data_IF_457084907695
#
_entry.id   IF_457084907695
#
_cell.length_a   1.000
_cell.length_b   1.000
_cell.length_c   1.000
_cell.angle_alpha   90.00
_cell.angle_beta   90.00
_cell.angle_gamma   90.00
#
_symmetry.space_group_name_H-M   'P 1'
#
loop_
_entity.id
_entity.type
_entity.pdbx_description
1 polymer ?
#
# COMPACT_ATOMS: atom_id res chain seq x y z
N UNK A 1 -20.32 0.22 -7.83
CA UNK A 1 -20.88 -0.31 -6.15
C UNK A 1 -22.21 -0.81 -6.74
N UNK A 2 -23.04 -1.65 -6.12
CA UNK A 2 -24.33 -2.35 -6.17
C UNK A 2 -25.08 -1.18 -5.80
N UNK A 3 -26.24 -1.30 -6.49
CA UNK A 3 -27.09 -0.27 -6.14
C UNK A 3 -28.03 -0.16 -5.57
N UNK A 4 -28.34 -1.32 -4.84
CA UNK A 4 -28.66 -1.88 -3.57
C UNK A 4 -28.13 -3.02 -2.92
N UNK A 5 -28.26 -3.43 -1.73
CA UNK A 5 -28.08 -4.45 -0.92
C UNK A 5 -29.01 -4.37 0.30
N UNK A 6 -30.24 -5.65 0.18
CA UNK A 6 -31.12 -5.82 0.58
C UNK A 6 -30.78 -6.40 2.24
N UNK A 7 -30.62 -5.52 3.11
CA UNK A 7 -30.18 -5.94 4.28
C UNK A 7 -31.23 -6.83 5.46
N UNK A 8 -31.70 -7.73 5.39
CA UNK A 8 -32.22 -8.74 6.73
C UNK A 8 -31.82 -8.97 8.47
N UNK A 9 -32.65 -7.91 9.12
CA UNK A 9 -31.86 -8.33 10.62
C UNK A 9 -32.24 -9.63 11.07
N UNK A 10 -33.05 -10.40 10.82
CA UNK A 10 -33.29 -12.19 10.86
C UNK A 10 -31.97 -12.62 10.79
N UNK A 11 -31.61 -12.54 9.62
CA UNK A 11 -29.98 -13.03 9.04
C UNK A 11 -28.59 -12.39 9.03
N UNK A 12 -28.78 -10.98 9.32
CA UNK A 12 -27.50 -10.62 9.75
C UNK A 12 -27.04 -10.18 10.88
N UNK A 13 -27.71 -10.70 11.99
CA UNK A 13 -28.03 -11.18 13.71
C UNK A 13 -27.87 -12.13 14.12
N UNK A 14 -27.77 -13.58 12.78
CA UNK A 14 -27.39 -15.03 13.25
C UNK A 14 -26.82 -15.03 14.63
N UNK A 15 -26.47 -15.58 15.26
CA UNK A 15 -25.37 -16.42 15.92
C UNK A 15 -24.67 -16.89 15.09
N UNK A 16 -23.39 -16.59 15.80
CA UNK A 16 -21.94 -17.17 14.32
C UNK A 16 -20.89 -17.20 14.86
N UNK A 17 -20.13 -17.82 14.43
CA UNK A 17 -18.21 -17.28 14.29
C UNK A 17 -17.81 -16.98 13.33
N UNK A 18 -17.02 -15.91 13.03
CA UNK A 18 -15.87 -15.82 12.24
C UNK A 18 -14.86 -16.27 12.56
N UNK A 19 -14.80 -17.33 11.38
CA UNK A 19 -13.13 -18.02 11.04
C UNK A 19 -12.10 -16.85 9.99
N UNK A 20 -11.47 -16.02 10.90
CA UNK A 20 -10.48 -15.96 9.99
C UNK A 20 -8.99 -16.57 9.69
N UNK A 21 -8.76 -16.99 8.42
CA UNK A 21 -7.41 -17.44 8.23
C UNK A 21 -6.39 -16.56 8.60
N UNK A 22 -5.35 -16.96 9.22
CA UNK A 22 -4.18 -16.60 8.93
C UNK A 22 -3.86 -15.11 8.29
N UNK A 23 -3.69 -14.31 8.28
CA UNK A 23 -3.35 -12.62 7.98
C UNK A 23 -2.07 -12.50 7.38
N UNK A 24 -1.31 -12.60 6.58
CA UNK A 24 -0.08 -12.91 6.27
C UNK A 24 0.68 -11.61 6.62
N UNK A 25 1.55 -11.51 7.49
CA UNK A 25 1.96 -10.06 7.98
C UNK A 25 3.66 -9.77 6.92
N UNK A 26 3.98 -9.45 6.44
CA UNK A 26 5.44 -8.80 5.71
C UNK A 26 5.72 -10.03 5.03
N UNK A 27 5.02 -10.47 4.12
CA UNK A 27 5.65 -11.89 3.21
C UNK A 27 6.58 -11.37 2.08
N UNK A 28 6.70 -10.58 1.72
CA UNK A 28 7.52 -10.00 0.65
C UNK A 28 9.25 -9.84 1.65
N UNK A 29 10.18 -10.65 1.22
CA UNK A 29 11.49 -11.43 1.97
C UNK A 29 12.27 -11.34 0.98
N UNK A 30 11.87 -10.50 -0.86
CA UNK A 30 12.56 -11.44 -2.08
C UNK A 30 13.60 -9.94 -1.75
N UNK A 31 14.92 -10.97 -2.06
CA UNK A 31 16.11 -9.65 -2.14
C UNK A 31 15.98 -8.87 -3.83
N UNK A 32 17.01 -8.03 -3.64
CA UNK A 32 17.38 -7.29 -5.08
C UNK A 32 18.08 -8.27 -5.96
N UNK A 33 18.35 -9.37 -5.65
CA UNK A 33 19.34 -10.79 -6.57
C UNK A 33 17.41 -11.11 -7.07
N UNK A 34 16.80 -11.52 -6.24
CA UNK A 34 15.66 -12.31 -6.72
C UNK A 34 14.75 -11.43 -7.79
N UNK A 35 14.71 -10.14 -7.45
CA UNK A 35 13.71 -9.42 -8.45
C UNK A 35 14.68 -8.87 -9.77
N UNK A 36 16.06 -9.09 -9.96
CA UNK A 36 16.53 -9.08 -11.45
C UNK A 36 15.71 -9.96 -11.90
N UNK A 37 15.46 -11.14 -12.22
CA UNK A 37 14.36 -11.80 -12.66
C UNK A 37 12.97 -11.44 -13.52
N UNK A 38 12.91 -10.28 -12.67
CA UNK A 38 11.43 -10.05 -12.79
C UNK A 38 11.53 -8.39 -13.70
N UNK A 39 12.73 -7.97 -13.39
CA UNK A 39 12.56 -6.49 -14.29
C UNK A 39 14.57 -6.54 -14.43
N UNK A 40 14.73 -5.45 -15.45
CA UNK A 40 16.06 -5.21 -15.86
C UNK A 40 16.60 -4.65 -14.90
N UNK A 41 17.73 -4.13 -14.58
CA UNK A 41 18.70 -3.33 -13.93
C UNK A 41 18.66 -1.97 -14.40
N UNK A 42 18.62 -1.50 -15.23
CA UNK A 42 18.15 -0.38 -15.62
C UNK A 42 16.64 -0.19 -14.99
N UNK A 43 15.73 -0.80 -14.91
CA UNK A 43 14.37 -0.86 -14.64
C UNK A 43 14.52 -0.56 -12.93
N UNK A 44 14.99 -1.00 -12.53
CA UNK A 44 15.66 -1.02 -11.17
C UNK A 44 15.88 0.24 -10.49
N UNK A 45 16.59 0.93 -10.96
CA UNK A 45 17.54 2.10 -10.95
C UNK A 45 16.64 2.86 -11.41
N UNK A 46 15.57 3.06 -12.12
CA UNK A 46 14.33 3.83 -12.44
C UNK A 46 13.68 4.18 -11.51
N UNK A 47 12.91 2.72 -11.19
CA UNK A 47 11.61 3.14 -10.35
C UNK A 47 12.60 3.82 -8.40
N UNK A 48 13.95 3.18 -8.40
CA UNK A 48 14.47 3.98 -7.28
C UNK A 48 14.58 5.27 -7.11
N UNK A 49 15.04 5.88 -8.46
CA UNK A 49 15.24 7.41 -8.82
C UNK A 49 14.08 7.75 -8.82
N UNK A 50 12.63 7.00 -9.54
CA UNK A 50 11.03 7.88 -9.00
C UNK A 50 10.55 7.92 -7.95
N UNK A 51 11.42 7.14 -6.74
CA UNK A 51 10.23 6.36 -5.61
C UNK A 51 11.48 8.27 -4.89
N UNK A 52 12.62 8.21 -5.02
CA UNK A 52 13.73 9.19 -4.31
C UNK A 52 12.30 10.60 -4.50
N UNK A 53 12.28 10.58 -5.61
CA UNK A 53 11.85 12.44 -6.44
C UNK A 53 10.65 12.78 -5.82
N UNK A 54 9.94 11.45 -5.73
CA UNK A 54 8.32 11.62 -4.99
C UNK A 54 8.26 11.63 -3.51
N UNK A 55 9.69 10.99 -2.58
CA UNK A 55 9.57 11.13 -1.35
C UNK A 55 10.44 12.73 -0.94
N UNK A 56 11.00 13.12 -2.16
CA UNK A 56 11.36 14.79 -1.57
C UNK A 56 10.20 15.60 -2.07
N UNK A 57 8.99 15.30 -3.05
CA UNK A 57 8.23 16.13 -2.86
C UNK A 57 7.09 15.87 -1.94
N UNK A 58 7.27 14.99 -1.37
CA UNK A 58 5.92 14.49 -0.17
C UNK A 58 6.91 15.11 1.11
N UNK A 59 8.24 15.47 1.17
CA UNK A 59 8.55 15.71 2.26
C UNK A 59 8.92 17.49 2.34
N UNK A 60 9.06 18.10 0.68
CA UNK A 60 8.77 19.68 0.77
C UNK A 60 7.44 19.72 0.88
N UNK A 61 6.48 19.24 0.53
CA UNK A 61 5.27 19.18 0.88
C UNK A 61 4.50 19.54 2.05
N UNK A 62 4.85 18.48 3.46
CA UNK A 62 4.57 18.59 4.77
C UNK A 62 5.72 19.34 5.08
N UNK A 63 6.85 20.03 4.69
CA UNK A 63 7.84 21.26 5.18
C UNK A 63 6.77 22.30 5.32
N UNK A 64 6.69 22.36 3.90
CA UNK A 64 5.70 23.82 3.84
C UNK A 64 3.91 23.65 4.84
N UNK A 65 3.43 22.52 4.72
CA UNK A 65 2.21 22.26 5.42
C UNK A 65 3.02 22.88 7.21
N UNK A 66 4.05 22.61 7.48
CA UNK A 66 4.10 22.46 9.09
C UNK A 66 5.41 23.81 9.32
N UNK A 67 5.82 24.27 8.45
CA UNK A 67 6.74 25.60 8.71
C UNK A 67 6.45 26.90 7.97
N UNK A 68 5.57 26.19 6.52
CA UNK A 68 5.44 27.37 5.92
C UNK A 68 6.24 27.89 4.74
N UNK A 69 7.38 27.32 4.64
CA UNK A 69 8.10 27.40 3.67
C UNK A 69 8.80 26.12 3.25
N UNK A 70 9.62 25.71 2.15
CA UNK A 70 10.54 24.56 2.22
C UNK A 70 11.97 25.21 1.74
N UNK A 71 13.16 25.07 2.66
CA UNK A 71 14.28 25.40 2.24
C UNK A 71 14.80 24.13 1.75
#
# INVERSE_FOLDING_TARGET
MPKSVPISPAENRKPGQITFEPIPINQYQKSVADELGAYSKDDLLRIQRDMEIIRAFENMLNEVKLRGSFA
#
